data_IF_910451547091
#
_entry.id   IF_910451547091
#
_cell.length_a   1.000
_cell.length_b   1.000
_cell.length_c   1.000
_cell.angle_alpha   90.00
_cell.angle_beta   90.00
_cell.angle_gamma   90.00
#
_symmetry.space_group_name_H-M   'P 1'
#
loop_
_entity.id
_entity.type
_entity.pdbx_description
1 polymer ?
#
# COMPACT_ATOMS: atom_id res chain seq x y z
N UNK A 1 0.69 -24.90 2.87
CA UNK A 1 0.92 -24.24 3.29
C UNK A 1 -0.20 -23.64 4.52
N UNK A 2 -0.26 -23.79 6.07
CA UNK A 2 -1.97 -22.77 5.81
C UNK A 2 -1.68 -21.38 5.95
N UNK A 3 -3.10 -20.55 6.29
CA UNK A 3 -2.71 -18.79 5.77
C UNK A 3 -2.38 -18.35 6.91
N UNK A 4 -1.83 -19.30 8.09
CA UNK A 4 -1.74 -18.55 9.07
C UNK A 4 -0.21 -18.65 8.93
N UNK A 5 0.25 -19.76 8.68
CA UNK A 5 1.69 -19.98 8.04
C UNK A 5 2.48 -18.80 7.17
N UNK A 6 1.68 -18.47 6.52
CA UNK A 6 2.63 -17.41 5.26
C UNK A 6 2.25 -16.35 5.99
N UNK A 7 1.10 -15.78 5.90
CA UNK A 7 1.78 -14.94 7.00
C UNK A 7 2.60 -14.63 8.21
N UNK A 8 3.09 -15.92 8.88
CA UNK A 8 3.73 -15.30 10.10
C UNK A 8 5.52 -15.30 8.96
N UNK A 9 5.55 -16.17 8.42
CA UNK A 9 6.93 -16.47 7.61
C UNK A 9 7.25 -14.79 6.77
N UNK A 10 6.13 -14.47 6.12
CA UNK A 10 6.06 -12.59 5.72
C UNK A 10 6.39 -11.66 6.64
N UNK A 11 5.74 -12.13 7.74
CA UNK A 11 5.98 -11.22 8.72
C UNK A 11 7.21 -10.91 8.94
N UNK A 12 8.04 -12.30 9.33
CA UNK A 12 9.34 -12.71 10.12
C UNK A 12 10.47 -12.07 8.76
N UNK A 13 9.90 -12.63 7.67
CA UNK A 13 10.69 -11.78 6.52
C UNK A 13 11.03 -10.34 6.55
N UNK A 14 9.89 -9.65 6.72
CA UNK A 14 10.02 -7.98 6.44
C UNK A 14 11.01 -7.60 7.81
N UNK A 15 10.44 -8.09 9.35
CA UNK A 15 11.20 -8.10 10.19
C UNK A 15 12.50 -8.02 10.02
N UNK A 16 13.13 -9.17 9.03
CA UNK A 16 14.44 -9.51 9.01
C UNK A 16 15.33 -8.10 8.02
N UNK A 17 14.09 -7.72 6.96
CA UNK A 17 15.09 -6.78 6.10
C UNK A 17 14.42 -5.66 6.64
N UNK A 18 14.45 -5.54 8.19
CA UNK A 18 14.66 -4.28 9.28
C UNK A 18 12.90 -3.26 9.06
N UNK A 19 11.92 -3.98 8.97
CA UNK A 19 10.75 -3.16 8.94
C UNK A 19 10.49 -3.36 10.48
N UNK A 20 9.52 -2.21 11.06
CA UNK A 20 8.82 -2.23 12.06
C UNK A 20 7.38 -2.96 11.58
N UNK A 21 6.85 -4.07 11.74
CA UNK A 21 5.57 -4.53 11.52
C UNK A 21 4.41 -4.71 12.73
N UNK A 22 3.46 -3.84 12.06
CA UNK A 22 2.22 -4.14 12.63
C UNK A 22 1.89 -5.46 13.20
N UNK A 23 0.88 -5.81 14.37
CA UNK A 23 0.05 -6.64 14.99
C UNK A 23 -0.89 -6.77 13.52
N UNK A 24 -0.95 -8.13 13.38
CA UNK A 24 -1.97 -8.88 12.41
C UNK A 24 -3.21 -8.38 12.86
N UNK A 25 -3.99 -7.73 11.98
CA UNK A 25 -5.45 -7.46 12.01
C UNK A 25 -5.89 -7.99 11.87
N UNK A 26 -6.50 -8.93 12.57
CA UNK A 26 -7.49 -10.11 13.27
C UNK A 26 -8.87 -9.96 12.66
N UNK A 27 -9.14 -8.56 13.18
CA UNK A 27 -10.63 -7.77 12.78
C UNK A 27 -11.48 -7.74 11.73
N UNK A 28 -12.79 -8.41 11.74
CA UNK A 28 -13.40 -8.34 9.96
C UNK A 28 -14.38 -7.25 10.03
N UNK A 29 -14.83 -6.56 9.00
CA UNK A 29 -13.99 -6.69 7.73
C UNK A 29 -12.45 -6.48 7.87
N UNK A 30 -11.57 -6.56 6.50
CA UNK A 30 -10.65 -5.82 6.62
C UNK A 30 -9.68 -6.13 5.28
N UNK A 31 -8.79 -4.77 5.16
CA UNK A 31 -8.41 -4.78 3.71
C UNK A 31 -6.84 -5.23 3.58
N UNK A 32 -6.36 -5.01 4.24
CA UNK A 32 -5.15 -5.62 4.73
C UNK A 32 -4.67 -6.42 5.68
N UNK A 33 -3.63 -7.15 6.22
CA UNK A 33 -3.33 -8.06 7.15
C UNK A 33 -2.34 -7.59 8.06
N UNK A 34 -1.22 -6.60 7.49
CA UNK A 34 -0.41 -6.10 8.57
C UNK A 34 0.09 -4.92 7.72
N UNK A 35 0.48 -3.59 8.77
CA UNK A 35 1.22 -2.52 8.14
C UNK A 35 2.84 -2.59 8.42
N UNK A 36 3.55 -2.53 7.56
CA UNK A 36 4.83 -2.31 7.47
C UNK A 36 5.68 -1.34 7.54
N UNK A 37 6.77 -0.74 8.34
CA UNK A 37 7.37 0.65 8.11
C UNK A 37 9.02 0.35 7.68
N UNK A 38 9.78 1.11 6.99
CA UNK A 38 10.84 0.80 6.84
C UNK A 38 11.61 2.72 6.59
N UNK A 39 12.02 3.53 7.42
CA UNK A 39 12.17 4.70 7.31
C UNK A 39 10.78 5.38 6.78
N UNK A 40 11.34 6.16 5.79
CA UNK A 40 9.77 6.43 4.91
C UNK A 40 8.58 5.63 4.07
N UNK A 41 9.30 4.58 3.59
CA UNK A 41 8.25 3.71 3.38
C UNK A 41 7.35 2.81 4.01
N UNK A 42 6.19 3.43 3.84
CA UNK A 42 4.90 2.57 4.60
C UNK A 42 4.46 1.42 3.68
N UNK A 43 4.26 0.43 4.16
CA UNK A 43 3.54 -0.79 3.18
C UNK A 43 2.34 -1.09 4.23
N UNK A 44 1.04 -1.29 3.71
CA UNK A 44 -0.44 -1.82 3.29
C UNK A 44 0.07 -3.18 2.92
N UNK A 45 0.18 -4.57 3.95
CA UNK A 45 0.15 -5.51 2.52
C UNK A 45 -1.41 -6.29 2.85
N UNK A 46 -1.93 -7.22 1.97
CA UNK A 46 -2.65 -8.36 1.87
C UNK A 46 -1.73 -9.49 1.61
N UNK A 47 -2.15 -10.32 2.60
CA UNK A 47 -1.51 -11.65 2.48
C UNK A 47 -2.48 -12.92 1.65
N UNK A 48 -2.11 -13.66 0.90
CA UNK A 48 -3.44 -14.89 0.21
C UNK A 48 -2.52 -16.08 -0.19
N UNK A 49 -3.02 -16.96 -0.04
CA UNK A 49 -2.33 -18.09 -0.87
C UNK A 49 -3.57 -18.09 -1.93
N UNK A 50 -3.94 -17.57 -2.73
CA UNK A 50 -4.65 -17.24 -3.80
C UNK A 50 -4.97 -16.24 -4.11
N UNK A 51 -4.55 -15.46 -4.98
CA UNK A 51 -4.62 -14.11 -5.43
C UNK A 51 -6.36 -13.62 -5.76
N UNK A 52 -6.98 -14.98 -6.44
CA UNK A 52 -8.00 -14.91 -7.20
C UNK A 52 -8.93 -14.07 -5.59
N UNK A 53 -9.01 -14.67 -4.76
CA UNK A 53 -9.61 -13.68 -3.70
C UNK A 53 -9.59 -12.75 -3.03
N UNK A 54 -8.73 -11.73 -3.82
CA UNK A 54 -8.45 -10.65 -4.14
C UNK A 54 -9.53 -9.81 -4.81
N UNK A 55 -10.69 -8.98 -4.09
CA UNK A 55 -11.99 -8.63 -5.05
C UNK A 55 -11.35 -7.30 -5.14
N UNK A 56 -12.30 -6.19 -5.93
CA UNK A 56 -12.42 -4.90 -6.49
C UNK A 56 -12.30 -4.29 -5.10
N UNK A 57 -13.38 -4.20 -4.03
CA UNK A 57 -13.54 -3.60 -2.93
C UNK A 57 -12.78 -3.91 -2.00
N UNK A 58 -11.71 -4.90 -1.55
CA UNK A 58 -10.59 -4.86 -0.88
C UNK A 58 -9.77 -3.99 -1.85
N UNK A 59 -9.43 -3.94 -3.46
CA UNK A 59 -8.37 -3.33 -3.88
C UNK A 59 -8.71 -1.60 -3.91
N UNK A 60 -9.67 -1.17 -3.87
CA UNK A 60 -10.63 0.16 -3.56
C UNK A 60 -10.05 0.60 -2.74
N UNK A 61 -10.49 0.00 -1.55
CA UNK A 61 -10.20 0.54 -0.66
C UNK A 61 -8.82 0.23 0.49
N UNK A 62 -7.89 -0.62 -0.15
CA UNK A 62 -6.01 -0.37 -0.01
C UNK A 62 -5.87 0.98 -0.62
N UNK A 63 -5.98 1.17 -1.99
CA UNK A 63 -5.52 2.31 -2.38
C UNK A 63 -6.05 3.64 -1.49
N UNK A 64 -7.62 3.61 -1.38
CA UNK A 64 -7.38 4.72 -0.71
C UNK A 64 -6.97 5.06 0.90
N UNK A 65 -6.76 3.87 1.36
CA UNK A 65 -5.78 3.81 2.75
C UNK A 65 -4.49 3.66 2.39
N UNK A 66 -4.01 3.29 1.20
CA UNK A 66 -2.63 3.82 0.73
C UNK A 66 -2.42 5.33 0.16
N UNK A 67 -3.36 6.10 0.05
CA UNK A 67 -3.31 7.67 -0.32
C UNK A 67 -3.52 8.15 1.07
N UNK A 68 -4.45 7.56 1.94
CA UNK A 68 -4.66 8.53 3.74
C UNK A 68 -3.40 8.40 4.46
N UNK A 69 -2.87 7.64 4.26
CA UNK A 69 -1.68 6.91 5.34
C UNK A 69 -0.52 7.03 4.29
N UNK A 70 -0.14 7.65 3.26
CA UNK A 70 0.67 7.92 2.62
C UNK A 70 1.32 6.25 2.77
N UNK A 71 1.04 5.08 2.14
CA UNK A 71 1.58 3.71 2.25
C UNK A 71 1.03 3.30 0.99
N UNK A 72 1.98 2.48 0.64
CA UNK A 72 2.15 1.68 -0.72
C UNK A 72 1.00 0.69 -0.59
N UNK A 73 -0.24 0.13 -1.47
CA UNK A 73 -0.78 -0.96 -1.06
C UNK A 73 -0.12 -1.97 -1.75
N UNK A 74 -0.26 -3.35 -1.10
CA UNK A 74 0.66 -4.24 -1.47
C UNK A 74 0.36 -5.57 -1.53
N UNK A 75 0.01 -6.57 -2.53
CA UNK A 75 -0.12 -8.32 -2.10
C UNK A 75 0.68 -9.08 -2.15
N UNK A 76 1.14 -10.06 -0.99
CA UNK A 76 1.82 -11.01 -1.15
C UNK A 76 0.83 -12.38 -1.67
N UNK A 77 1.68 -12.91 -2.43
CA UNK A 77 0.53 -14.20 -3.29
C UNK A 77 1.11 -15.36 -3.62
N UNK A 78 0.89 -16.58 -3.62
CA UNK A 78 1.24 -17.88 -3.82
C UNK A 78 1.30 -18.01 -5.37
N UNK A 79 -0.18 -17.82 -5.72
CA UNK A 79 -0.62 -18.29 -7.12
C UNK A 79 -1.89 -17.78 -7.29
N UNK A 80 -1.97 -18.10 -8.69
CA UNK A 80 -3.89 -18.11 -9.42
C UNK A 80 -4.48 -19.39 -9.04
N UNK A 81 -5.96 -19.59 -9.14
CA UNK A 81 -5.93 -20.86 -9.55
C UNK A 81 -5.35 -21.57 -10.09
N UNK A 82 -5.10 -21.53 -11.24
CA UNK A 82 -4.38 -22.04 -12.83
C UNK A 82 -2.56 -22.52 -12.63
N UNK A 83 -2.21 -21.27 -11.91
CA UNK A 83 -0.61 -21.43 -11.59
C UNK A 83 0.16 -20.72 -10.64
N UNK A 84 1.06 -20.72 -10.14
CA UNK A 84 1.97 -20.34 -9.23
C UNK A 84 2.81 -19.13 -9.65
N UNK A 85 2.62 -17.93 -8.89
CA UNK A 85 3.55 -16.84 -9.35
C UNK A 85 4.59 -17.24 -9.61
N UNK A 86 4.99 -16.43 -10.82
CA UNK A 86 6.61 -16.26 -11.11
C UNK A 86 7.59 -15.60 -10.13
N UNK A 87 8.61 -16.12 -9.71
CA UNK A 87 9.26 -14.99 -9.11
C UNK A 87 9.95 -14.03 -9.85
N UNK A 88 10.61 -12.84 -9.52
CA UNK A 88 10.97 -11.72 -10.29
C UNK A 88 10.08 -11.12 -11.24
N UNK A 89 8.99 -11.52 -11.18
CA UNK A 89 7.31 -11.29 -11.82
C UNK A 89 6.54 -9.81 -10.84
N UNK A 90 6.27 -8.81 -11.48
CA UNK A 90 5.03 -8.19 -10.52
C UNK A 90 3.65 -8.37 -11.71
N UNK A 91 2.82 -8.49 -10.68
CA UNK A 91 0.98 -8.74 -11.25
C UNK A 91 0.61 -7.76 -10.42
N UNK A 92 -0.65 -7.51 -11.55
CA UNK A 92 -1.51 -6.33 -10.60
C UNK A 92 -2.73 -6.64 -10.62
N UNK A 93 -3.29 -6.53 -9.76
CA UNK A 93 -4.66 -6.64 -9.77
C UNK A 93 -5.44 -5.59 -9.08
N UNK A 94 -6.37 -5.24 -9.80
CA UNK A 94 -7.58 -4.00 -9.05
C UNK A 94 -6.50 -2.80 -8.39
N UNK A 95 -5.44 -2.65 -9.30
CA UNK A 95 -4.71 -1.20 -8.93
C UNK A 95 -3.68 -1.65 -8.44
N UNK A 96 -3.55 -2.46 -7.33
CA UNK A 96 -2.52 -2.99 -6.69
C UNK A 96 -1.28 -3.93 -6.83
N UNK A 97 0.04 -3.82 -6.95
CA UNK A 97 0.70 -4.72 -7.48
C UNK A 97 0.66 -5.78 -6.56
N UNK A 98 1.01 -6.93 -7.29
CA UNK A 98 1.45 -8.55 -6.91
C UNK A 98 2.17 -9.16 -6.64
N UNK A 99 3.02 -9.38 -6.00
CA UNK A 99 4.51 -10.26 -6.01
C UNK A 99 4.06 -11.60 -5.11
N UNK A 100 5.08 -12.64 -5.63
CA UNK A 100 5.24 -13.70 -4.90
C UNK A 100 6.12 -13.27 -3.47
N UNK A 101 6.45 -14.73 -2.50
CA UNK A 101 7.23 -14.58 -1.46
C UNK A 101 8.40 -13.98 -2.03
N UNK A 102 8.83 -14.77 -2.55
CA UNK A 102 10.12 -15.03 -3.62
C UNK A 102 10.48 -13.72 -3.85
N UNK A 103 9.80 -13.31 -4.65
CA UNK A 103 10.32 -11.60 -5.13
C UNK A 103 10.31 -10.78 -3.98
N UNK A 104 9.24 -10.94 -2.97
CA UNK A 104 9.41 -10.16 -1.98
C UNK A 104 11.06 -9.88 -1.04
N UNK A 105 10.89 -11.59 -0.78
CA UNK A 105 12.81 -11.60 -0.65
C UNK A 105 13.50 -10.66 -0.78
N UNK A 106 14.05 -11.41 -2.36
CA UNK A 106 14.72 -10.63 -3.02
C UNK A 106 14.45 -9.36 -3.67
N UNK A 107 13.31 -8.98 -3.32
CA UNK A 107 13.48 -7.21 -2.93
C UNK A 107 13.67 -6.41 -1.75
N UNK A 108 13.05 -7.32 -1.00
CA UNK A 108 13.41 -6.18 0.20
C UNK A 108 14.39 -6.72 1.25
N UNK A 109 15.32 -8.05 1.47
CA UNK A 109 15.85 -8.36 1.96
C UNK A 109 17.16 -8.29 1.09
N UNK A 110 17.45 -8.75 -0.29
CA UNK A 110 18.51 -8.85 -0.86
C UNK A 110 18.95 -7.41 -1.63
N UNK A 111 17.80 -6.25 -1.46
CA UNK A 111 17.99 -5.19 -2.33
C UNK A 111 17.59 -5.43 -3.90
N UNK A 112 17.35 -6.36 -4.45
CA UNK A 112 16.98 -6.74 -5.80
C UNK A 112 15.43 -6.50 -6.57
N UNK A 113 15.62 -5.42 -6.72
CA UNK A 113 14.11 -5.00 -7.49
C UNK A 113 13.71 -6.22 -8.88
N UNK A 114 12.09 -6.13 -8.91
CA UNK A 114 11.64 -7.13 -10.11
C UNK A 114 12.02 -6.35 -10.96
N UNK A 115 12.51 -6.58 -12.24
CA UNK A 115 12.52 -6.10 -13.15
C UNK A 115 11.13 -6.25 -14.82
N UNK A 116 10.39 -7.40 -14.83
CA UNK A 116 9.11 -8.35 -15.25
C UNK A 116 7.94 -7.91 -14.52
N UNK A 117 7.02 -7.54 -15.49
CA UNK A 117 5.81 -7.46 -14.76
C UNK A 117 5.22 -8.01 -16.14
N UNK A 118 3.73 -8.71 -15.51
CA UNK A 118 2.94 -9.27 -16.26
C UNK A 118 1.72 -8.08 -17.04
N UNK A 119 1.26 -7.76 -17.93
CA UNK A 119 0.16 -7.12 -18.35
C UNK A 119 -1.04 -8.25 -19.55
N UNK A 120 -1.65 -7.48 -20.04
CA UNK A 120 -2.43 -8.27 -21.21
C UNK A 120 -1.38 -8.54 -22.34
N UNK A 121 -1.57 -9.97 -22.90
CA UNK A 121 -0.60 -10.37 -24.21
C UNK A 121 0.66 -11.31 -23.76
N UNK A 122 1.07 -10.93 -22.44
CA UNK A 122 2.28 -11.85 -21.71
C UNK A 122 2.78 -10.81 -21.02
N UNK A 123 4.42 -11.02 -21.05
CA UNK A 123 5.40 -10.36 -19.70
C UNK A 123 6.04 -9.51 -20.26
N UNK A 124 6.38 -8.29 -19.76
CA UNK A 124 7.01 -7.31 -19.95
C UNK A 124 7.78 -6.56 -19.16
N UNK A 125 8.42 -5.73 -19.52
CA UNK A 125 9.65 -4.91 -19.07
C UNK A 125 10.20 -3.93 -19.47
N UNK A 126 10.69 -2.62 -18.48
CA UNK A 126 10.38 -1.38 -18.36
C UNK A 126 11.79 -1.23 -19.41
N UNK A 127 12.02 -0.46 -20.74
CA UNK A 127 12.87 0.25 -21.16
C UNK A 127 13.68 1.29 -21.08
N UNK A 128 14.44 1.95 -20.50
CA UNK A 128 15.00 3.12 -20.25
C UNK A 128 14.89 3.75 -21.81
N UNK A 129 14.23 4.53 -22.48
CA UNK A 129 14.33 5.42 -23.31
C UNK A 129 15.44 6.14 -23.80
N UNK A 130 16.00 6.77 -22.73
CA UNK A 130 16.92 7.69 -23.13
C UNK A 130 18.20 6.49 -23.01
N UNK A 131 18.85 5.78 -22.53
CA UNK A 131 19.97 5.10 -22.54
C UNK A 131 19.61 4.26 -24.10
N UNK A 132 18.29 3.74 -24.51
CA UNK A 132 18.44 3.15 -25.68
C UNK A 132 18.66 4.08 -26.70
N UNK A 133 18.16 5.26 -26.22
CA UNK A 133 18.18 6.09 -27.57
C UNK A 133 19.79 6.66 -27.76
N UNK A 134 20.57 7.00 -26.67
CA UNK A 134 21.79 7.38 -26.46
C UNK A 134 22.79 5.82 -27.66
N UNK A 135 22.40 4.69 -26.93
CA UNK A 135 23.11 2.87 -27.15
C UNK A 135 22.71 3.24 -28.71
N UNK A 136 21.76 3.32 -29.37
CA UNK A 136 21.55 3.44 -30.81
C UNK A 136 22.04 4.84 -31.40
N UNK A 137 22.47 5.87 -31.20
CA UNK A 137 22.82 7.09 -31.87
C UNK A 137 24.42 7.06 -32.03
N UNK A 138 25.08 6.02 -30.78
CA UNK A 138 26.52 6.21 -30.00
C UNK A 138 26.73 5.18 -31.39
N UNK A 139 26.01 4.46 -31.88
CA UNK A 139 26.92 3.49 -32.85
C UNK A 139 26.07 3.24 -34.06
N UNK A 140 25.80 4.98 -34.25
CA UNK A 140 25.38 5.69 -35.66
C UNK A 140 23.60 4.92 -36.18
N UNK A 141 23.42 4.42 -35.45
CA UNK A 141 22.67 3.77 -36.04
C UNK A 141 20.99 4.56 -36.17
N UNK A 142 20.04 4.03 -37.58
CA UNK A 142 18.98 4.51 -37.51
C UNK A 142 17.94 3.65 -36.98
N UNK A 143 17.12 4.22 -36.57
CA UNK A 143 15.72 3.63 -36.11
C UNK A 143 15.47 2.51 -36.96
N UNK A 144 15.10 2.61 -37.80
CA UNK A 144 15.18 1.40 -39.28
C UNK A 144 16.04 0.06 -39.43
N UNK A 145 17.15 0.82 -39.22
CA UNK A 145 18.59 -0.39 -38.65
C UNK A 145 18.20 -1.37 -37.24
N UNK A 146 17.82 -0.61 -36.08
CA UNK A 146 17.42 -0.67 -35.33
C UNK A 146 16.31 -2.56 -35.16
N UNK A 147 15.12 -1.57 -35.95
CA UNK A 147 13.96 -2.38 -36.33
C UNK A 147 14.29 -3.61 -36.87
N UNK A 148 15.14 -3.21 -37.81
CA UNK A 148 15.81 -4.83 -38.39
C UNK A 148 16.59 -5.83 -38.17
N UNK A 149 16.88 -5.20 -36.91
CA UNK A 149 18.03 -6.26 -36.20
C UNK A 149 17.06 -6.75 -35.02
N UNK A 150 16.18 -6.08 -34.12
CA UNK A 150 15.00 -6.78 -33.61
C UNK A 150 14.43 -7.77 -34.22
N UNK A 151 13.91 -7.63 -35.56
CA UNK A 151 12.97 -8.28 -36.07
C UNK A 151 11.06 -7.46 -36.02
N UNK A 152 11.32 -6.12 -35.72
CA UNK A 152 10.10 -5.11 -35.35
C UNK A 152 9.86 -4.15 -36.21
N UNK A 153 8.76 -3.54 -36.35
CA UNK A 153 8.44 -2.18 -37.17
C UNK A 153 9.46 -0.97 -36.53
N UNK A 154 9.75 -0.35 -37.63
CA UNK A 154 10.54 1.10 -37.61
C UNK A 154 9.68 1.92 -35.84
N UNK A 155 7.77 1.86 -36.04
CA UNK A 155 7.57 2.58 -35.55
C UNK A 155 7.44 2.02 -34.11
N UNK A 156 7.56 0.48 -33.75
CA UNK A 156 8.17 -0.39 -32.72
C UNK A 156 9.36 0.17 -31.97
N UNK A 157 9.95 0.26 -32.72
CA UNK A 157 11.56 1.17 -31.90
C UNK A 157 11.59 2.32 -31.17
N UNK A 158 10.71 3.39 -32.33
CA UNK A 158 10.22 5.18 -32.05
C UNK A 158 9.51 4.91 -31.01
N UNK A 159 8.62 3.67 -30.67
CA UNK A 159 8.02 3.78 -29.27
C UNK A 159 8.43 3.57 -28.22
N UNK A 160 9.93 2.35 -28.29
CA UNK A 160 10.32 2.41 -27.20
C UNK A 160 11.29 3.27 -26.84
N UNK A 161 11.76 4.19 -27.47
CA UNK A 161 12.29 5.39 -27.90
C UNK A 161 11.56 6.65 -26.91
N UNK A 162 10.00 6.23 -27.21
CA UNK A 162 9.20 7.16 -26.78
C UNK A 162 8.48 6.74 -24.86
N UNK A 163 9.15 5.46 -24.80
CA UNK A 163 8.48 5.09 -23.24
C UNK A 163 7.83 3.96 -23.19
N UNK A 164 7.81 3.44 -24.27
CA UNK A 164 6.78 2.06 -24.13
C UNK A 164 8.10 0.90 -24.01
N UNK A 165 7.02 0.20 -22.83
CA UNK A 165 7.65 -1.38 -22.65
C UNK A 165 7.54 -2.07 -23.55
N UNK A 166 8.88 -2.97 -23.35
CA UNK A 166 8.90 -4.43 -24.54
C UNK A 166 8.97 -5.36 -24.13
N UNK A 167 8.53 -6.60 -24.57
CA UNK A 167 8.34 -7.89 -24.14
C UNK A 167 9.74 -8.57 -23.54
N UNK A 168 10.19 -9.58 -22.83
CA UNK A 168 10.98 -10.19 -21.90
C UNK A 168 12.12 -10.35 -23.41
N UNK A 169 11.14 -11.28 -24.07
CA UNK A 169 12.28 -11.07 -25.32
C UNK A 169 13.05 -10.15 -26.23
N UNK A 170 12.42 -9.31 -26.65
CA UNK A 170 12.76 -7.68 -27.12
C UNK A 170 13.70 -7.44 -26.51
N UNK A 171 13.51 -7.04 -25.11
CA UNK A 171 14.29 -6.50 -23.73
C UNK A 171 15.44 -7.26 -24.06
N UNK A 172 15.78 -8.39 -23.83
CA UNK A 172 17.11 -9.63 -23.97
C UNK A 172 17.36 -9.41 -25.24
N UNK A 173 17.27 -9.65 -26.51
CA UNK A 173 17.99 -9.08 -27.63
C UNK A 173 18.54 -7.57 -27.55
N UNK A 174 17.81 -6.53 -27.08
CA UNK A 174 18.30 -5.14 -26.63
C UNK A 174 19.76 -5.26 -25.95
N UNK A 175 19.40 -5.78 -24.57
CA UNK A 175 20.86 -5.64 -24.00
C UNK A 175 21.93 -6.91 -24.97
N UNK A 176 21.89 -7.44 -25.34
CA UNK A 176 22.48 -8.73 -26.15
C UNK A 176 23.48 -7.86 -27.08
N UNK A 177 22.42 -7.22 -28.30
CA UNK A 177 22.99 -6.18 -29.21
C UNK A 177 23.54 -5.31 -28.61
N UNK A 178 23.28 -4.48 -27.51
CA UNK A 178 23.98 -3.02 -26.84
C UNK A 178 24.99 -3.13 -26.46
N UNK A 179 24.78 -4.76 -24.92
CA UNK A 179 26.10 -4.80 -24.50
C UNK A 179 25.67 -3.89 -22.85
N UNK A 180 24.28 -3.28 -22.56
CA UNK A 180 24.53 -2.47 -21.74
C UNK A 180 23.18 -2.36 -20.95
N UNK A 181 22.81 -2.19 -19.89
CA UNK A 181 21.42 -2.75 -19.10
C UNK A 181 20.47 -1.30 -19.84
N UNK A 182 19.54 -2.00 -20.47
CA UNK A 182 18.56 -1.17 -21.31
C UNK A 182 17.61 -1.20 -20.36
N UNK A 183 17.25 -2.03 -19.57
CA UNK A 183 15.99 -2.28 -18.63
C UNK A 183 16.15 -1.27 -17.28
N UNK A 184 15.17 -0.65 -16.76
CA UNK A 184 14.39 -0.73 -15.79
C UNK A 184 13.81 -0.99 -14.76
N UNK A 185 14.00 -1.36 -13.55
CA UNK A 185 13.34 -1.93 -12.48
C UNK A 185 11.63 -1.14 -12.74
N UNK A 186 10.77 -2.57 -12.11
CA UNK A 186 9.48 -1.97 -12.08
C UNK A 186 9.24 -1.20 -10.94
N UNK A 187 8.67 -0.29 -10.99
CA UNK A 187 8.21 0.83 -9.38
C UNK A 187 6.93 0.38 -8.91
N UNK A 188 7.44 -0.48 -7.70
CA UNK A 188 6.32 -1.27 -6.40
C UNK A 188 6.13 -0.34 -5.83
N UNK A 189 7.09 0.56 -5.14
CA UNK A 189 6.63 1.57 -4.21
C UNK A 189 5.91 2.67 -4.35
N UNK A 190 6.57 3.30 -5.29
CA UNK A 190 6.35 4.93 -5.61
C UNK A 190 5.26 4.58 -7.18
N UNK A 191 4.42 5.40 -6.80
CA UNK A 191 3.18 5.51 -8.40
C UNK A 191 3.31 4.13 -9.38
N UNK A 192 2.75 2.77 -9.09
CA UNK A 192 2.34 1.93 -9.97
C UNK A 192 1.75 2.31 -11.03
N UNK A 193 0.84 3.74 -10.61
CA UNK A 193 -0.27 4.33 -11.68
C UNK A 193 0.40 4.37 -13.09
N UNK A 194 1.64 4.36 -12.86
CA UNK A 194 2.28 4.98 -14.35
C UNK A 194 2.08 3.22 -15.46
N UNK A 195 2.39 2.24 -14.74
CA UNK A 195 2.46 0.86 -15.09
C UNK A 195 0.59 0.47 -15.05
N UNK A 196 -0.28 1.16 -14.42
CA UNK A 196 -1.29 1.05 -14.38
C UNK A 196 -2.56 1.51 -14.90
N UNK A 197 -3.37 0.56 -15.62
CA UNK A 197 -4.07 0.53 -16.71
C UNK A 197 -5.57 0.35 -15.18
N UNK A 198 -5.24 0.87 -14.28
CA UNK A 198 -5.94 0.74 -12.97
C UNK A 198 -6.53 2.02 -13.12
N UNK A 199 -8.14 1.77 -12.70
CA UNK A 199 -8.97 2.85 -12.75
C UNK A 199 -8.81 3.62 -11.52
N UNK A 200 -9.27 5.62 -11.79
CA UNK A 200 -8.49 6.55 -10.64
C UNK A 200 -8.76 5.70 -9.27
N UNK A 201 -8.14 6.29 -8.09
CA UNK A 201 -8.59 6.09 -6.71
C UNK A 201 -10.06 6.21 -6.41
N UNK A 202 -10.66 5.21 -6.23
CA UNK A 202 -12.42 5.65 -5.93
C UNK A 202 -12.27 6.68 -5.01
N UNK A 203 -13.94 7.27 -4.95
CA UNK A 203 -14.34 8.27 -3.96
C UNK A 203 -14.52 7.20 -2.25
N UNK A 204 -14.67 7.98 -2.11
CA UNK A 204 -14.80 7.56 0.12
C UNK A 204 -16.20 7.08 -0.34
N UNK A 205 -16.19 6.14 0.41
CA UNK A 205 -17.55 5.76 0.77
C UNK A 205 -18.58 6.69 2.06
N UNK A 206 -19.86 6.65 1.79
CA UNK A 206 -20.68 6.84 2.46
C UNK A 206 -20.37 6.98 4.07
N UNK A 207 -20.40 8.01 5.16
CA UNK A 207 -20.62 7.71 6.17
C UNK A 207 -21.38 7.03 6.86
N UNK A 208 -20.79 6.03 7.58
CA UNK A 208 -22.04 4.96 8.42
C UNK A 208 -22.72 5.90 9.13
N UNK A 209 -24.25 6.00 9.24
CA UNK A 209 -25.15 6.98 10.65
C UNK A 209 -24.66 6.84 11.90
N UNK A 210 -24.07 5.73 12.33
CA UNK A 210 -23.80 5.52 13.98
C UNK A 210 -22.35 6.51 13.90
N UNK A 211 -21.32 6.85 12.74
CA UNK A 211 -20.14 7.96 12.80
C UNK A 211 -20.35 9.29 12.49
N UNK A 212 -21.31 9.14 12.12
CA UNK A 212 -21.64 10.86 11.59
C UNK A 212 -21.56 12.05 12.50
N UNK A 213 -21.75 11.49 13.76
CA UNK A 213 -21.53 13.07 14.92
C UNK A 213 -20.24 12.82 15.03
N UNK A 214 -19.23 11.50 14.86
CA UNK A 214 -17.61 11.75 15.23
C UNK A 214 -16.88 12.97 13.63
N UNK A 215 -17.70 12.01 12.48
CA UNK A 215 -17.43 12.85 11.56
C UNK A 215 -17.26 14.20 11.64
N UNK A 216 -18.61 14.73 12.11
CA UNK A 216 -18.68 16.06 12.37
C UNK A 216 -17.89 17.15 12.96
N UNK A 217 -17.75 16.00 13.94
CA UNK A 217 -17.13 16.81 15.54
C UNK A 217 -15.43 17.58 14.48
N UNK A 218 -15.16 16.28 13.91
CA UNK A 218 -13.33 16.20 13.56
C UNK A 218 -13.66 17.19 11.93
N UNK A 219 -14.40 17.29 11.45
CA UNK A 219 -14.59 18.18 10.59
C UNK A 219 -14.85 19.52 11.00
N UNK A 220 -15.45 19.64 12.14
CA UNK A 220 -15.07 20.90 12.41
C UNK A 220 -13.76 21.47 13.27
N UNK A 221 -13.70 20.69 14.17
CA UNK A 221 -11.86 21.20 14.55
C UNK A 221 -11.44 21.23 13.72
N UNK A 222 -11.14 21.14 12.27
CA UNK A 222 -10.50 20.98 10.73
C UNK A 222 -9.73 20.06 10.38
N UNK A 223 -9.97 18.53 10.47
CA UNK A 223 -9.43 17.89 10.08
C UNK A 223 -10.58 17.17 8.82
N UNK A 224 -9.76 17.06 7.94
CA UNK A 224 -10.36 16.18 6.02
C UNK A 224 -10.81 14.52 7.15
N UNK A 225 -11.67 14.30 6.62
CA UNK A 225 -12.56 13.12 7.78
C UNK A 225 -12.84 11.80 6.37
N UNK A 226 -11.57 11.10 6.11
CA UNK A 226 -12.29 10.09 5.37
C UNK A 226 -12.42 8.48 6.06
N UNK A 227 -13.84 8.58 5.28
CA UNK A 227 -14.40 6.70 5.95
C UNK A 227 -13.93 5.66 5.57
N UNK A 228 -14.46 4.94 6.21
CA UNK A 228 -13.48 3.51 5.97
C UNK A 228 -14.76 2.03 5.78
N UNK A 229 -14.43 1.32 5.45
CA UNK A 229 -15.68 0.15 5.06
C UNK A 229 -14.74 -0.86 5.74
N UNK A 230 -13.69 -1.46 5.62
CA UNK A 230 -12.79 -2.21 5.57
C UNK A 230 -10.98 -2.58 6.37
N UNK A 231 -11.12 -1.68 7.63
CA UNK A 231 -10.35 -1.14 8.22
C UNK A 231 -10.52 -1.77 9.66
N UNK A 232 -9.64 -1.65 10.64
CA UNK A 232 -9.54 -1.77 11.97
C UNK A 232 -10.18 -0.69 12.46
N UNK A 233 -10.23 0.36 11.88
CA UNK A 233 -10.53 2.16 12.69
C UNK A 233 -11.87 2.12 11.48
N UNK A 234 -12.97 3.19 12.06
CA UNK A 234 -14.11 3.51 11.13
C UNK A 234 -13.49 5.21 10.16
N UNK A 235 -12.51 5.97 10.56
CA UNK A 235 -12.33 6.85 9.99
C UNK A 235 -10.45 7.02 9.76
N UNK A 236 -9.93 7.71 8.77
CA UNK A 236 -8.45 8.12 8.66
C UNK A 236 -8.85 9.74 8.39
N UNK A 237 -8.16 10.58 9.40
CA UNK A 237 -8.41 11.61 9.49
C UNK A 237 -6.91 12.85 9.49
N UNK A 238 -6.86 13.65 8.44
CA UNK A 238 -5.66 14.65 8.07
C UNK A 238 -5.41 16.03 8.88
N UNK A 239 -4.98 16.70 9.13
CA UNK A 239 -4.84 17.82 9.17
C UNK A 239 -3.57 18.37 9.13
N UNK A 240 -3.70 18.69 7.16
CA UNK A 240 -2.02 19.15 6.54
C UNK A 240 -1.83 20.20 6.84
N UNK A 241 -2.54 21.32 7.80
CA UNK A 241 -2.09 22.18 8.44
C UNK A 241 -1.07 21.89 9.88
N UNK A 242 -1.31 20.49 10.42
CA UNK A 242 -0.54 20.40 11.37
C UNK A 242 0.56 19.41 11.06
N UNK A 243 0.09 18.79 9.87
CA UNK A 243 0.90 17.65 9.26
C UNK A 243 0.24 16.32 10.53
N UNK A 244 -0.61 16.47 10.94
CA UNK A 244 -1.33 15.14 11.93
C UNK A 244 -2.37 14.16 11.01
N UNK A 245 -2.08 13.08 10.75
CA UNK A 245 -2.86 11.97 10.80
C UNK A 245 -3.25 11.02 12.14
N UNK A 246 -4.83 11.11 12.36
CA UNK A 246 -5.74 10.09 13.25
C UNK A 246 -6.42 8.86 12.87
N UNK A 247 -6.51 8.14 13.26
CA UNK A 247 -6.92 6.63 12.97
C UNK A 247 -8.16 6.72 14.27
N UNK A 248 -9.16 6.74 13.73
CA UNK A 248 -10.55 6.71 14.67
C UNK A 248 -11.45 6.04 14.80
N UNK A 249 -11.84 4.68 15.61
CA UNK A 249 -12.74 3.82 15.91
C UNK A 249 -13.93 4.29 16.97
N UNK A 250 -15.02 3.49 16.53
CA UNK A 250 -16.15 3.96 16.88
C UNK A 250 -17.26 2.65 17.50
N UNK A 251 -17.44 2.38 18.73
CA UNK A 251 -18.42 1.32 19.11
C UNK A 251 -18.30 0.83 20.67
N UNK A 252 -19.64 0.61 21.25
CA UNK A 252 -19.65 0.37 22.72
C UNK A 252 -18.23 -0.61 22.95
N UNK A 253 -17.88 -0.19 24.31
CA UNK A 253 -16.20 -0.62 24.35
C UNK A 253 -16.54 -2.00 25.16
N UNK A 254 -16.78 -3.39 24.08
CA UNK A 254 -16.39 -4.70 24.36
C UNK A 254 -14.96 -5.09 24.36
N UNK A 255 -14.86 -6.61 24.80
CA UNK A 255 -13.44 -6.88 24.25
C UNK A 255 -13.27 -6.69 22.95
N UNK A 256 -14.18 -7.01 22.08
CA UNK A 256 -13.58 -6.75 20.58
C UNK A 256 -13.63 -5.19 20.32
N UNK A 257 -13.74 -4.45 21.06
CA UNK A 257 -13.71 -3.15 20.71
C UNK A 257 -11.90 -2.61 21.19
N UNK A 258 -12.14 -3.43 23.00
CA UNK A 258 -10.22 -3.85 23.16
C UNK A 258 -9.43 -4.26 22.12
N UNK A 259 -9.52 -4.90 21.97
CA UNK A 259 -8.74 -5.59 20.78
C UNK A 259 -8.56 -5.07 19.06
N UNK A 260 -9.60 -3.94 19.13
CA UNK A 260 -9.21 -3.39 17.64
C UNK A 260 -8.87 -2.16 18.36
N UNK A 261 -8.76 -1.24 19.56
CA UNK A 261 -7.91 -0.31 20.10
C UNK A 261 -6.54 -0.70 20.08
N UNK A 262 -6.13 -2.01 20.35
CA UNK A 262 -4.84 -2.33 20.54
C UNK A 262 -3.96 -2.67 18.95
N UNK A 263 -4.83 -3.14 17.85
CA UNK A 263 -4.48 -3.31 16.52
C UNK A 263 -4.35 -1.87 16.16
N UNK A 264 -4.94 -0.99 16.36
CA UNK A 264 -5.22 0.38 16.01
C UNK A 264 -3.66 0.99 16.34
N UNK A 265 -3.64 0.83 18.07
CA UNK A 265 -1.91 1.51 17.94
C UNK A 265 -1.31 1.07 17.38
N UNK A 266 -1.11 -0.41 17.04
CA UNK A 266 0.00 -1.15 16.62
C UNK A 266 0.32 -0.55 15.19
N UNK A 267 -1.05 -0.15 14.43
CA UNK A 267 -0.70 0.31 12.85
C UNK A 267 -0.51 1.97 13.00
N UNK A 268 -0.89 2.62 13.80
CA UNK A 268 -0.86 3.81 14.45
C UNK A 268 0.81 4.11 14.44
N UNK A 269 1.64 3.11 15.37
CA UNK A 269 2.56 3.15 15.65
C UNK A 269 3.96 2.81 14.37
N UNK A 270 3.08 1.89 13.64
CA UNK A 270 4.38 1.83 12.20
C UNK A 270 3.54 2.92 11.08
N UNK A 271 2.07 3.46 11.45
CA UNK A 271 1.72 4.60 10.28
C UNK A 271 2.48 6.32 10.67
N UNK A 272 2.58 6.52 11.86
CA UNK A 272 2.76 7.75 12.48
C UNK A 272 1.86 7.93 12.96
N UNK A 273 0.69 7.85 13.19
CA UNK A 273 -0.66 8.10 13.22
C UNK A 273 -1.27 7.93 14.42
N UNK A 274 -2.16 8.87 15.29
CA UNK A 274 -2.38 8.64 16.79
C UNK A 274 -3.84 7.90 16.09
N UNK A 275 -3.97 7.18 16.95
CA UNK A 275 -5.08 6.18 17.78
C UNK A 275 -6.19 6.65 18.35
N UNK A 276 -7.08 6.82 17.98
CA UNK A 276 -8.35 7.27 19.29
C UNK A 276 -9.99 6.37 18.71
N UNK A 277 -9.94 6.16 20.23
CA UNK A 277 -11.40 4.77 19.90
C UNK A 277 -12.61 6.03 20.93
N UNK A 278 -13.55 6.55 20.08
CA UNK A 278 -14.69 6.77 20.62
C UNK A 278 -15.74 5.86 21.41
N UNK A 279 -16.52 5.99 22.36
CA UNK A 279 -17.32 4.91 23.28
C UNK A 279 -18.45 5.53 23.97
N UNK A 280 -19.32 5.26 24.12
CA UNK A 280 -20.47 5.57 25.26
C UNK A 280 -19.67 6.29 26.66
N UNK A 281 -19.07 5.26 26.96
CA UNK A 281 -19.06 5.34 28.76
C UNK A 281 -17.63 4.41 28.39
N UNK A 282 -16.83 4.27 29.55
CA UNK A 282 -15.41 3.83 30.00
C UNK A 282 -14.93 4.27 31.21
N UNK A 283 -14.46 3.51 32.26
CA UNK A 283 -13.16 3.89 32.96
C UNK A 283 -12.44 3.84 32.84
N UNK A 284 -11.47 3.64 31.76
CA UNK A 284 -10.23 3.35 31.05
C UNK A 284 -10.55 4.69 30.11
N UNK A 285 -8.48 5.13 30.18
CA UNK A 285 -8.52 6.38 29.64
C UNK A 285 -7.69 5.81 28.05
N UNK A 286 -7.31 4.99 27.99
CA UNK A 286 -6.23 4.49 27.09
C UNK A 286 -6.07 2.80 26.73
N UNK A 287 -5.87 2.07 25.95
CA UNK A 287 -5.46 0.71 25.69
C UNK A 287 -4.28 1.17 24.58
N UNK A 288 -3.00 -0.07 24.86
CA UNK A 288 -1.68 -0.21 24.38
C UNK A 288 -1.65 1.21 23.58
N UNK A 289 -1.37 2.76 24.06
CA UNK A 289 -1.42 4.18 23.10
C UNK A 289 -2.39 4.34 22.61
N UNK A 290 -3.76 3.51 22.44
CA UNK A 290 -5.11 4.38 21.80
C UNK A 290 -5.53 4.71 22.98
N UNK A 291 -6.01 6.20 22.90
CA UNK A 291 -7.25 6.98 23.40
C UNK A 291 -8.29 6.64 24.01
N UNK A 292 -8.99 6.44 24.59
CA UNK A 292 -10.67 6.11 24.26
C UNK A 292 -11.01 7.48 24.85
N UNK A 293 -12.33 8.19 24.27
CA UNK A 293 -12.67 9.26 24.47
C UNK A 293 -14.09 9.18 24.39
N UNK A 294 -14.93 9.64 25.38
CA UNK A 294 -16.09 9.36 25.61
C UNK A 294 -16.91 10.37 24.87
N UNK A 295 -17.73 10.17 23.75
CA UNK A 295 -18.83 10.90 22.90
C UNK A 295 -18.85 12.31 23.48
N UNK A 296 -19.51 11.84 25.00
CA UNK A 296 -19.74 13.39 24.86
C UNK A 296 -18.46 14.51 25.30
N UNK A 297 -17.47 13.70 26.08
CA UNK A 297 -15.78 14.33 25.68
C UNK A 297 -15.36 15.30 24.43
N UNK A 298 -15.72 13.82 23.43
CA UNK A 298 -15.37 14.30 22.12
C UNK A 298 -16.35 16.02 21.32
N UNK A 299 -17.70 15.56 21.98
CA UNK A 299 -18.62 16.60 21.36
C UNK A 299 -18.35 17.80 21.73
N UNK A 300 -18.13 18.08 23.29
CA UNK A 300 -17.30 19.33 23.47
C UNK A 300 -16.32 20.18 23.08
N UNK A 301 -15.53 19.38 22.28
CA UNK A 301 -14.44 19.80 21.84
C UNK A 301 -14.62 20.55 20.85
N UNK A 302 -13.83 22.19 20.94
CA UNK A 302 -13.92 23.03 19.68
C UNK A 302 -13.17 23.29 18.78
N UNK A 303 -11.99 23.16 19.12
CA UNK A 303 -10.51 23.02 18.18
C UNK A 303 -9.47 21.77 18.08
N UNK A 304 -8.72 21.94 17.21
CA UNK A 304 -7.51 20.86 17.52
C UNK A 304 -6.73 20.51 18.46
N UNK A 305 -5.91 22.09 18.86
CA UNK A 305 -5.56 22.06 19.93
C UNK A 305 -6.07 21.25 21.26
N UNK A 306 -6.97 21.57 21.75
CA UNK A 306 -8.21 20.91 22.41
C UNK A 306 -8.12 19.41 22.34
N UNK A 307 -8.44 19.20 21.05
CA UNK A 307 -8.61 17.73 20.78
C UNK A 307 -7.37 17.10 21.14
N UNK A 308 -5.97 17.75 20.55
CA UNK A 308 -4.38 16.97 20.81
C UNK A 308 -4.07 16.63 21.99
N UNK A 309 -4.55 17.75 22.93
CA UNK A 309 -4.58 17.65 24.37
C UNK A 309 -5.19 16.96 25.41
N UNK A 310 -6.47 16.82 24.91
CA UNK A 310 -7.42 15.43 25.23
C UNK A 310 -6.92 14.15 24.83
N UNK A 311 -6.50 14.10 23.67
CA UNK A 311 -5.24 12.68 23.21
C UNK A 311 -4.11 12.58 23.99
N UNK A 312 -3.48 13.37 24.23
CA UNK A 312 -2.05 13.53 25.01
C UNK A 312 -2.46 13.14 26.45
N UNK A 313 -3.31 13.69 27.07
CA UNK A 313 -3.58 13.58 28.65
C UNK A 313 -4.06 12.10 28.77
N UNK A 314 -4.77 11.25 27.94
CA UNK A 314 -4.75 9.77 28.01
C UNK A 314 -3.91 8.81 27.17
N UNK A 315 -2.63 9.40 26.72
CA UNK A 315 -1.86 8.56 26.05
C UNK A 315 -0.34 8.62 26.74
N UNK A 316 -0.42 9.58 28.01
CA UNK A 316 0.86 9.70 28.42
C UNK A 316 1.10 8.71 30.13
N UNK A 317 -0.44 8.03 30.11
CA UNK A 317 -0.48 6.94 31.07
C UNK A 317 0.08 5.61 30.96
N UNK A 318 1.15 5.58 29.67
CA UNK A 318 1.87 4.08 29.66
C UNK A 318 3.52 4.42 30.32
N UNK A 319 3.93 4.74 31.61
CA UNK A 319 5.16 4.45 32.34
C UNK A 319 5.07 2.45 32.20
#
# INVERSE_FOLDING_TARGET
MSRSALVGNVTAMLEDAGFLVSDRCAIRPKSFDVAARRGEDVLLLKILGNIDAFDGQTGAEMRRLGTYLNATPMVIGLRTRDEDLKPGVVYFRHGVPVISPDTAVDFFVENVPPLIYAAPGGLYVNIDSEILADAREDREWSLGRLAKELGVSRRTVSKYEDGMDASVEVAAQLEELFDAPLTSPVDVLDGADEVRDGPPTPEDPDVDPDDQPIVTVLTRVGFDVHPTDRAPFKTVSENERRQEHMLTGHSEFTKTAEKRARIMSSVGQVTRTRSVYVVEETKRTSVDGTALIEESELADVTDADELRDLILERGADEE
#
